data_IF_330785582555
#
_entry.id   IF_330785582555
#
_cell.length_a   1.000
_cell.length_b   1.000
_cell.length_c   1.000
_cell.angle_alpha   90.00
_cell.angle_beta   90.00
_cell.angle_gamma   90.00
#
_symmetry.space_group_name_H-M   'P 1'
#
loop_
_entity.id
_entity.type
_entity.pdbx_description
1 polymer ?
#
# COMPACT_ATOMS: atom_id res chain seq x y z
N UNK A 1 18.54 -10.67 5.72
CA UNK A 1 16.64 -11.21 5.50
C UNK A 1 15.90 -9.46 4.77
N UNK A 2 15.90 -10.14 3.36
CA UNK A 2 15.47 -9.42 2.35
C UNK A 2 14.06 -8.84 2.65
N UNK A 3 13.56 -7.55 2.88
CA UNK A 3 12.22 -7.55 2.49
C UNK A 3 11.37 -7.52 1.51
N UNK A 4 10.10 -7.98 1.52
CA UNK A 4 9.93 -8.28 0.05
C UNK A 4 9.30 -6.71 -0.37
N UNK A 5 9.66 -6.08 -1.54
CA UNK A 5 9.45 -5.18 -1.98
C UNK A 5 7.74 -4.85 -2.01
N UNK A 6 6.95 -4.72 -1.45
CA UNK A 6 5.16 -4.41 -1.39
C UNK A 6 5.17 -2.95 -1.47
N UNK A 7 4.30 -2.41 -2.90
CA UNK A 7 3.82 -1.16 -3.06
C UNK A 7 2.44 -1.57 -2.89
N UNK A 8 2.34 0.07 -1.94
CA UNK A 8 1.00 0.00 -1.27
C UNK A 8 0.63 1.50 -1.79
N UNK A 9 -0.65 1.26 -2.64
CA UNK A 9 -1.52 2.38 -3.19
C UNK A 9 -2.59 3.13 -2.27
N UNK A 10 -3.05 4.23 -2.07
CA UNK A 10 -4.41 4.77 -1.20
C UNK A 10 -5.53 5.04 -2.22
N UNK A 11 -6.43 4.79 -2.87
CA UNK A 11 -7.20 4.91 -3.73
C UNK A 11 -8.65 5.22 -3.00
N UNK A 12 -9.32 6.24 -3.13
CA UNK A 12 -10.54 6.37 -2.68
C UNK A 12 -11.70 6.45 -3.96
N UNK A 13 -11.25 5.68 -4.75
CA UNK A 13 -12.08 5.57 -5.84
C UNK A 13 -11.70 4.30 -6.88
N UNK A 14 -12.44 3.55 -6.91
CA UNK A 14 -11.92 2.24 -7.30
C UNK A 14 -11.79 2.66 -9.15
N UNK A 15 -10.56 2.44 -9.78
CA UNK A 15 -9.76 2.53 -10.55
C UNK A 15 -8.11 1.79 -10.25
N UNK A 16 -8.47 0.71 -10.43
CA UNK A 16 -7.23 -0.37 -10.13
C UNK A 16 -6.41 -0.44 -11.29
N UNK A 17 -6.52 0.26 -12.74
CA UNK A 17 -6.44 -0.07 -13.68
C UNK A 17 -4.90 0.44 -13.75
N UNK A 18 -4.61 1.49 -13.10
CA UNK A 18 -3.12 1.71 -12.63
C UNK A 18 -2.02 0.51 -12.16
N UNK A 19 -2.31 -0.48 -11.27
CA UNK A 19 -1.48 -1.56 -11.03
C UNK A 19 -1.54 -2.48 -11.89
N UNK A 20 -2.37 -2.76 -13.31
CA UNK A 20 -1.96 -3.93 -14.07
C UNK A 20 -0.47 -3.83 -15.06
N UNK A 21 0.05 -2.71 -14.70
CA UNK A 21 1.67 -2.77 -14.83
C UNK A 21 2.09 -4.00 -14.32
N UNK A 22 2.47 -4.80 -15.42
CA UNK A 22 3.46 -6.39 -15.15
C UNK A 22 4.89 -5.81 -14.63
N UNK A 23 5.47 -5.12 -13.51
CA UNK A 23 6.57 -4.75 -13.00
C UNK A 23 6.96 -6.60 -12.32
N UNK A 24 8.13 -7.04 -12.73
CA UNK A 24 8.58 -8.24 -11.90
C UNK A 24 9.77 -8.08 -11.25
N UNK A 25 9.77 -7.97 -9.54
CA UNK A 25 10.94 -8.33 -9.00
C UNK A 25 11.40 -9.38 -8.77
N UNK A 26 12.64 -9.08 -8.43
CA UNK A 26 13.08 -10.54 -8.96
C UNK A 26 14.43 -10.38 -6.84
N UNK A 27 14.22 -11.63 -6.38
CA UNK A 27 14.67 -12.43 -5.33
C UNK A 27 15.96 -12.94 -5.50
N UNK A 28 16.54 -14.04 -4.10
CA UNK A 28 17.86 -15.26 -4.69
C UNK A 28 17.36 -16.09 -5.51
N UNK A 29 16.33 -16.51 -4.99
CA UNK A 29 15.72 -17.88 -5.87
C UNK A 29 14.22 -18.02 -6.35
N UNK A 30 13.78 -16.38 -6.49
CA UNK A 30 12.79 -16.20 -6.83
C UNK A 30 12.18 -14.84 -7.75
N UNK A 31 11.36 -14.86 -8.56
CA UNK A 31 10.78 -13.75 -9.07
C UNK A 31 8.98 -13.78 -8.88
N UNK A 32 8.25 -12.47 -8.26
CA UNK A 32 7.60 -12.37 -8.00
C UNK A 32 6.66 -10.91 -8.11
N UNK A 33 5.58 -10.59 -8.47
CA UNK A 33 4.43 -9.37 -8.56
C UNK A 33 3.74 -9.51 -7.87
N UNK A 34 3.85 -8.65 -6.18
CA UNK A 34 3.13 -9.07 -5.82
C UNK A 34 2.31 -7.88 -5.31
N UNK A 35 0.99 -7.53 -5.68
CA UNK A 35 -0.21 -6.07 -5.68
C UNK A 35 -0.89 -6.68 -4.43
N UNK A 36 -0.91 -5.89 -3.54
CA UNK A 36 -2.38 -6.24 -2.33
C UNK A 36 -3.08 -4.75 -2.23
N UNK A 37 -4.39 -5.36 -2.38
CA UNK A 37 -5.32 -3.88 -2.34
C UNK A 37 -5.78 -3.73 -0.87
N UNK A 38 -5.45 -3.18 0.18
CA UNK A 38 -5.86 -2.58 1.51
C UNK A 38 -6.88 -1.67 1.25
N UNK A 39 -8.27 -2.34 1.94
CA UNK A 39 -9.11 -1.21 2.34
C UNK A 39 -9.51 -1.35 3.68
N UNK A 40 -9.29 0.17 4.01
CA UNK A 40 -9.58 0.36 5.30
C UNK A 40 -10.78 0.50 5.65
N UNK A 41 -11.57 0.03 6.39
CA UNK A 41 -12.78 0.52 7.00
C UNK A 41 -12.76 0.79 8.81
N UNK A 42 -13.39 2.12 9.13
CA UNK A 42 -13.92 2.37 10.24
C UNK A 42 -14.38 1.66 11.03
N UNK A 43 -14.19 1.43 12.77
CA UNK A 43 -15.49 1.21 13.43
C UNK A 43 -16.79 1.69 13.18
N UNK A 44 -17.46 0.81 13.19
CA UNK A 44 -18.79 1.82 13.14
C UNK A 44 -19.29 1.97 12.06
N UNK A 45 -18.29 1.97 10.84
CA UNK A 45 -18.78 2.57 9.73
C UNK A 45 -19.13 4.18 9.63
N UNK A 46 -18.84 4.93 10.25
CA UNK A 46 -18.81 6.30 10.41
C UNK A 46 -18.06 6.72 9.46
N UNK A 47 -18.94 7.83 8.65
CA UNK A 47 -18.21 9.32 7.95
C UNK A 47 -17.38 10.23 8.78
N UNK A 48 -16.19 9.21 9.20
CA UNK A 48 -15.43 10.18 9.99
C UNK A 48 -14.08 10.39 8.93
N UNK A 49 -13.63 9.71 7.97
CA UNK A 49 -12.97 9.68 7.00
C UNK A 49 -12.89 11.09 6.43
N UNK A 50 -12.04 11.98 7.02
CA UNK A 50 -11.69 13.05 7.01
C UNK A 50 -10.52 13.12 6.10
N UNK A 51 -10.03 14.54 5.42
CA UNK A 51 -8.74 14.85 4.92
C UNK A 51 -7.60 14.86 5.43
N UNK A 52 -7.85 14.84 6.71
CA UNK A 52 -6.84 15.32 7.73
C UNK A 52 -6.00 13.93 8.30
N UNK A 53 -7.61 12.55 8.70
CA UNK A 53 -7.34 11.67 8.80
C UNK A 53 -6.55 10.91 7.76
N UNK A 54 -6.90 10.78 7.00
CA UNK A 54 -6.40 10.36 5.72
C UNK A 54 -4.95 10.54 5.68
N UNK A 55 -4.50 11.97 5.36
CA UNK A 55 -3.19 12.40 5.66
C UNK A 55 -2.36 12.11 6.67
N UNK A 56 -3.17 11.26 8.00
CA UNK A 56 -2.56 11.21 9.05
C UNK A 56 -2.25 9.25 8.75
N UNK A 57 -2.88 8.65 8.08
CA UNK A 57 -2.78 7.16 7.94
C UNK A 57 -1.63 7.09 6.38
N UNK A 58 -1.97 8.27 5.87
CA UNK A 58 -0.85 8.31 4.69
C UNK A 58 0.89 7.96 5.61
N UNK A 59 1.07 9.81 6.56
CA UNK A 59 2.33 9.08 7.24
C UNK A 59 2.85 7.66 8.31
N UNK A 60 1.40 7.70 8.93
CA UNK A 60 2.11 6.51 9.58
C UNK A 60 2.45 5.63 8.68
N UNK A 61 1.42 5.22 7.20
CA UNK A 61 2.12 3.85 6.38
C UNK A 61 3.63 3.92 6.33
N UNK A 62 3.69 5.69 5.55
CA UNK A 62 5.07 6.04 5.43
C UNK A 62 6.21 5.58 6.44
N UNK A 63 6.28 5.71 7.66
CA UNK A 63 7.04 5.30 8.55
C UNK A 63 6.77 3.87 8.42
N UNK A 64 6.04 2.95 8.61
CA UNK A 64 6.12 1.80 8.79
C UNK A 64 6.50 1.21 7.40
N UNK A 65 6.09 1.91 6.38
CA UNK A 65 6.90 0.98 5.16
C UNK A 65 8.55 1.20 4.97
N UNK A 66 8.86 2.24 5.88
CA UNK A 66 10.24 2.74 5.70
C UNK A 66 11.29 2.00 6.61
N UNK A 67 10.83 1.80 7.96
CA UNK A 67 10.88 0.64 8.92
C UNK A 67 11.14 -0.77 8.02
N UNK A 68 10.48 -1.38 7.49
CA UNK A 68 9.92 -2.37 6.74
C UNK A 68 10.59 -2.91 5.45
N UNK A 69 11.71 -2.38 5.26
CA UNK A 69 11.64 -1.63 3.38
C UNK A 69 10.82 -2.15 2.84
N UNK A 70 9.78 -1.71 2.74
CA UNK A 70 8.35 -1.44 2.06
C UNK A 70 8.86 0.17 1.07
N UNK A 71 8.20 -0.29 -0.24
CA UNK A 71 7.67 1.12 -0.82
C UNK A 71 6.53 1.55 -0.80
N UNK A 72 6.36 2.66 -0.50
CA UNK A 72 5.03 3.18 -0.99
C UNK A 72 5.19 3.99 -2.17
N UNK A 73 3.75 3.86 -2.73
CA UNK A 73 3.72 4.30 -4.44
C UNK A 73 2.41 4.79 -4.46
#
# INVERSE_FOLDING_TARGET
VAGLPVSIVFTNNVSLDFLNHMQLSIGSHCVFNLKAHLIFVVAYRRKVISSTILERVKEIFADLCQRDQVKLL
#
